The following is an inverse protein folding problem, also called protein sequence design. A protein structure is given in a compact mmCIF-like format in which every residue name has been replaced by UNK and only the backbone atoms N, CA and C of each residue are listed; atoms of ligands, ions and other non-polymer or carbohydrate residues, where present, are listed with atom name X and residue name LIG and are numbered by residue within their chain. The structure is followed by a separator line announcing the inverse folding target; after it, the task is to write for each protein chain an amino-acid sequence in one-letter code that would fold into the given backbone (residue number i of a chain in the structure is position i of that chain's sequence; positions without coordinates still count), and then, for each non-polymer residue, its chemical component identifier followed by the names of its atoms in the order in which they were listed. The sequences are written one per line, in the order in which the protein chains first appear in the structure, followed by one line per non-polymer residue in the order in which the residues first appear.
data_IF_440340864569
#
_entry.id   IF_440340864569
#
_cell.length_a   1.000
_cell.length_b   1.000
_cell.length_c   1.000
_cell.angle_alpha   90.00
_cell.angle_beta   90.00
_cell.angle_gamma   90.00
#
_symmetry.space_group_name_H-M   'P 1'
#
loop_
_entity.id
_entity.type
_entity.pdbx_description
1 polymer ?
#
# COMPACT_ATOMS: atom_id res chain seq x y z
N UNK A 1 -75.46 3.24 9.51
CA UNK A 1 -74.35 2.87 8.86
C UNK A 1 -73.20 3.90 9.22
N UNK A 2 -73.33 4.89 10.48
CA UNK A 2 -71.85 5.16 11.10
C UNK A 2 -71.22 4.67 11.93
N UNK A 3 -71.54 3.46 12.86
CA UNK A 3 -71.02 2.82 13.47
C UNK A 3 -69.51 1.69 13.21
N UNK A 4 -69.87 1.06 11.66
CA UNK A 4 -69.21 -0.08 11.17
C UNK A 4 -68.28 0.83 10.56
N UNK A 5 -67.78 2.01 10.16
CA UNK A 5 -66.70 2.74 9.80
C UNK A 5 -65.52 3.43 10.97
N UNK A 6 -66.16 3.15 12.24
CA UNK A 6 -65.00 3.35 13.67
C UNK A 6 -64.44 1.98 14.04
N UNK A 7 -65.30 0.72 13.30
CA UNK A 7 -64.44 -0.47 13.47
C UNK A 7 -63.32 -0.81 12.99
N UNK A 8 -63.83 -0.15 11.52
CA UNK A 8 -62.51 -0.45 10.18
C UNK A 8 -61.50 0.33 10.60
N UNK A 9 -61.69 1.78 10.79
CA UNK A 9 -60.33 2.83 11.09
C UNK A 9 -59.59 2.61 12.30
N UNK A 10 -60.23 1.56 13.17
CA UNK A 10 -59.77 0.89 15.17
C UNK A 10 -59.06 -0.20 14.34
N UNK A 11 -58.89 -0.90 13.45
CA UNK A 11 -58.48 -2.03 13.04
C UNK A 11 -57.16 -1.79 12.19
N UNK A 12 -57.69 -0.21 11.34
CA UNK A 12 -56.02 0.18 10.74
C UNK A 12 -55.06 0.67 11.39
N UNK A 13 -55.42 1.25 12.96
CA UNK A 13 -54.46 1.51 13.56
C UNK A 13 -53.72 1.10 14.67
N UNK A 14 -53.84 -0.56 14.17
CA UNK A 14 -53.29 -1.57 15.12
C UNK A 14 -51.85 -2.27 14.69
N UNK A 15 -51.50 -1.94 12.88
CA UNK A 15 -50.58 -2.55 12.91
C UNK A 15 -49.38 -1.39 13.60
N UNK A 16 -48.89 -1.71 14.92
CA UNK A 16 -47.63 -1.14 15.38
C UNK A 16 -47.00 -2.39 15.34
N UNK A 17 -46.20 -2.56 14.19
CA UNK A 17 -44.91 -3.44 14.54
C UNK A 17 -43.86 -2.65 15.54
N UNK A 18 -44.00 -3.34 16.37
CA UNK A 18 -43.32 -2.86 17.68
C UNK A 18 -41.66 -3.16 16.75
N UNK A 19 -40.68 -2.34 16.58
CA UNK A 19 -39.28 -2.72 16.30
C UNK A 19 -39.19 -3.47 17.74
N UNK A 20 -38.46 -4.45 16.82
CA UNK A 20 -37.54 -5.46 17.40
C UNK A 20 -36.28 -4.86 17.76
N UNK A 21 -36.08 -4.04 18.97
CA UNK A 21 -34.72 -3.43 19.34
C UNK A 21 -34.57 -3.22 20.94
N UNK A 22 -33.53 -3.74 21.63
CA UNK A 22 -33.47 -3.35 23.26
C UNK A 22 -32.96 -2.42 23.34
N UNK A 23 -33.64 -1.19 23.43
CA UNK A 23 -33.27 0.33 23.87
C UNK A 23 -33.01 0.54 25.66
N UNK A 24 -31.96 0.52 25.52
CA UNK A 24 -31.25 1.40 26.96
C UNK A 24 -31.33 2.93 27.21
N UNK A 25 -32.07 3.00 27.96
CA UNK A 25 -32.23 4.76 28.70
C UNK A 25 -32.12 4.56 29.73
N UNK A 26 -31.33 3.88 30.70
CA UNK A 26 -31.11 3.70 32.11
C UNK A 26 -30.00 3.21 32.29
N UNK A 27 -29.70 2.23 33.38
CA UNK A 27 -27.97 2.14 34.19
C UNK A 27 -28.64 0.46 34.48
N UNK A 28 -28.36 0.13 32.95
CA UNK A 28 -28.14 -1.44 33.14
C UNK A 28 -26.44 -2.04 33.65
N UNK A 29 -26.24 -2.81 34.02
CA UNK A 29 -25.17 -3.47 34.77
C UNK A 29 -25.25 -4.61 34.76
N UNK A 30 -24.14 -5.43 33.58
CA UNK A 30 -23.61 -6.85 33.56
C UNK A 30 -22.49 -6.82 34.68
N UNK A 31 -23.35 -8.08 35.81
CA UNK A 31 -22.27 -8.61 37.08
C UNK A 31 -21.63 -9.58 35.98
N UNK A 32 -19.94 -10.26 37.09
CA UNK A 32 -19.11 -10.99 36.86
C UNK A 32 -19.59 -12.32 36.54
N UNK A 33 -20.88 -12.45 36.77
CA UNK A 33 -21.30 -14.01 36.62
C UNK A 33 -22.48 -13.48 35.41
N UNK A 34 -23.39 -12.75 35.19
CA UNK A 34 -24.13 -12.01 34.28
C UNK A 34 -23.70 -12.29 32.80
N UNK A 35 -24.90 -13.08 32.09
CA UNK A 35 -24.42 -13.06 30.73
C UNK A 35 -26.04 -12.56 30.30
N UNK A 36 -25.69 -11.59 29.30
CA UNK A 36 -26.64 -10.73 28.41
C UNK A 36 -26.86 -11.30 26.74
N UNK A 37 -27.67 -11.82 26.18
CA UNK A 37 -27.76 -12.17 24.86
C UNK A 37 -28.71 -10.77 23.98
N UNK A 38 -28.31 -10.51 23.12
CA UNK A 38 -28.23 -9.58 22.42
C UNK A 38 -29.21 -10.48 20.74
N UNK A 39 -30.50 -10.57 20.70
CA UNK A 39 -30.95 -11.13 19.36
C UNK A 39 -31.56 -10.32 18.69
N UNK A 40 -31.49 -9.23 18.84
CA UNK A 40 -31.96 -8.37 17.86
C UNK A 40 -31.40 -6.97 18.18
N UNK A 41 -31.77 -5.66 17.72
CA UNK A 41 -30.55 -4.70 17.34
C UNK A 41 -30.50 -3.61 18.80
N UNK A 42 -29.44 -3.52 19.39
CA UNK A 42 -29.41 -2.41 20.42
C UNK A 42 -28.75 -0.84 20.52
N UNK A 43 -29.78 -0.49 21.19
CA UNK A 43 -30.05 0.98 20.92
C UNK A 43 -29.35 1.29 22.31
N UNK A 44 -28.31 2.22 22.77
CA UNK A 44 -27.30 2.13 23.82
C UNK A 44 -27.56 4.75 23.80
N UNK A 45 -28.54 4.51 25.15
CA UNK A 45 -28.35 6.45 25.07
C UNK A 45 -28.06 6.43 26.52
N UNK A 46 -27.73 5.30 27.19
CA UNK A 46 -26.95 5.48 28.64
C UNK A 46 -26.06 5.20 29.17
N UNK A 47 -25.40 5.69 29.92
CA UNK A 47 -24.18 4.79 30.75
C UNK A 47 -24.32 3.63 30.41
N UNK A 48 -23.37 2.62 29.28
CA UNK A 48 -23.75 1.01 29.84
C UNK A 48 -22.22 1.00 29.66
N UNK A 49 -21.56 0.67 31.31
CA UNK A 49 -20.08 0.91 31.24
C UNK A 49 -19.93 -0.36 32.77
N UNK A 50 -18.93 -0.25 32.93
CA UNK A 50 -18.48 -1.51 34.38
C UNK A 50 -19.08 -2.72 34.54
N UNK A 51 -19.57 -3.52 33.10
CA UNK A 51 -20.01 -4.73 32.86
C UNK A 51 -18.50 -5.40 33.21
N UNK A 52 -18.85 -6.43 33.67
CA UNK A 52 -17.88 -7.29 34.53
C UNK A 52 -18.73 -9.02 33.76
N UNK A 53 -19.18 -9.23 33.38
CA UNK A 53 -19.87 -10.31 32.69
C UNK A 53 -20.01 -10.37 31.17
N UNK A 54 -20.87 -11.53 30.84
CA UNK A 54 -20.14 -11.53 29.12
C UNK A 54 -21.68 -10.76 28.53
N UNK A 55 -21.06 -10.27 27.35
CA UNK A 55 -22.13 -9.73 26.18
C UNK A 55 -22.25 -10.93 24.99
N UNK A 56 -23.27 -10.99 24.63
CA UNK A 56 -23.09 -11.78 23.33
C UNK A 56 -24.03 -11.76 22.06
N UNK A 57 -23.61 -11.20 21.20
CA UNK A 57 -24.45 -11.00 20.12
C UNK A 57 -24.90 -11.72 19.23
N UNK A 58 -25.94 -12.83 18.73
CA UNK A 58 -26.83 -13.99 18.77
C UNK A 58 -27.76 -13.97 17.53
N UNK A 59 -27.91 -14.26 16.40
CA UNK A 59 -28.88 -14.31 15.34
C UNK A 59 -28.00 -15.38 14.00
N UNK A 60 -28.87 -14.67 12.87
CA UNK A 60 -29.07 -15.34 11.82
C UNK A 60 -29.01 -14.16 10.65
N UNK A 61 -29.47 -13.17 11.46
CA UNK A 61 -29.91 -11.37 10.54
C UNK A 61 -28.85 -10.65 11.25
N UNK A 62 -29.13 -9.41 10.27
CA UNK A 62 -27.94 -8.37 11.08
C UNK A 62 -28.86 -7.80 12.13
N UNK A 63 -27.31 -7.72 13.22
CA UNK A 63 -27.80 -6.95 14.41
C UNK A 63 -27.08 -5.52 14.33
N UNK A 64 -27.63 -4.45 14.47
CA UNK A 64 -27.15 -3.19 14.82
C UNK A 64 -26.87 -2.54 15.76
N UNK A 65 -25.73 -2.01 16.42
CA UNK A 65 -25.80 -1.37 17.33
C UNK A 65 -25.64 0.12 16.91
N UNK A 66 -26.56 0.62 17.92
CA UNK A 66 -27.18 2.30 17.41
C UNK A 66 -27.23 3.16 19.48
N UNK A 67 -27.02 4.21 18.92
CA UNK A 67 -27.65 5.35 20.23
C UNK A 67 -26.12 6.38 19.85
N UNK A 68 -26.44 7.31 21.12
CA UNK A 68 -26.00 8.21 21.11
C UNK A 68 -24.79 8.33 22.20
N UNK A 69 -24.58 6.52 23.44
CA UNK A 69 -23.58 6.38 24.16
C UNK A 69 -22.55 5.31 23.66
N UNK A 70 -21.50 4.98 23.48
CA UNK A 70 -21.07 3.82 23.55
C UNK A 70 -20.91 2.52 24.13
N UNK A 71 -21.48 1.89 24.23
CA UNK A 71 -21.55 0.70 25.25
C UNK A 71 -19.76 0.28 26.00
N UNK A 72 -19.74 -0.21 26.98
CA UNK A 72 -18.09 -0.79 27.04
C UNK A 72 -18.41 -2.33 27.81
N UNK A 73 -17.83 -3.18 27.00
CA UNK A 73 -18.14 -4.20 27.45
C UNK A 73 -17.03 -4.97 28.38
N UNK A 74 -16.84 -6.40 29.11
CA UNK A 74 -15.75 -6.65 29.79
C UNK A 74 -15.40 -8.42 28.41
N UNK A 75 -16.67 -9.07 28.15
CA UNK A 75 -16.05 -10.43 27.54
C UNK A 75 -17.47 -9.65 26.55
N UNK A 76 -17.14 -10.10 24.96
CA UNK A 76 -18.47 -10.12 23.92
C UNK A 76 -18.05 -11.64 23.38
N UNK A 77 -19.43 -12.38 22.91
CA UNK A 77 -19.26 -12.83 21.74
C UNK A 77 -19.79 -12.52 20.51
N UNK A 78 -19.33 -12.99 19.52
CA UNK A 78 -19.92 -12.61 18.06
C UNK A 78 -20.59 -13.89 17.71
N UNK A 79 -21.75 -13.89 17.57
CA UNK A 79 -21.78 -15.62 17.01
C UNK A 79 -23.53 -14.93 16.11
N UNK A 80 -23.00 -14.12 15.13
CA UNK A 80 -23.96 -13.70 13.80
C UNK A 80 -23.74 -14.16 12.64
N UNK A 81 -24.74 -15.10 12.16
CA UNK A 81 -24.74 -15.43 10.78
C UNK A 81 -24.19 -14.42 9.80
N UNK A 82 -24.67 -13.10 9.51
CA UNK A 82 -24.60 -11.84 9.01
C UNK A 82 -23.47 -11.32 10.09
N UNK A 83 -23.80 -10.08 9.87
CA UNK A 83 -22.81 -8.59 10.88
C UNK A 83 -23.62 -8.13 12.10
N UNK A 84 -22.81 -7.87 12.78
CA UNK A 84 -22.96 -6.83 13.90
C UNK A 84 -22.57 -5.44 13.44
N UNK A 85 -23.38 -4.84 13.36
CA UNK A 85 -23.04 -3.19 12.32
C UNK A 85 -23.23 -2.50 13.91
N UNK A 86 -21.91 -1.59 13.29
CA UNK A 86 -22.03 -0.71 14.37
C UNK A 86 -22.26 1.01 13.64
N UNK A 87 -23.20 1.90 14.43
CA UNK A 87 -23.45 2.62 13.92
C UNK A 87 -23.31 3.73 15.13
N UNK A 88 -22.45 2.86 16.59
CA UNK A 88 -21.98 3.47 17.89
C UNK A 88 -20.83 2.85 18.02
N UNK A 89 -19.31 3.07 18.55
CA UNK A 89 -18.46 2.48 19.22
C UNK A 89 -18.82 1.03 19.86
N UNK A 90 -17.97 0.36 20.35
CA UNK A 90 -18.23 -0.76 21.48
C UNK A 90 -16.43 -0.28 21.68
N UNK A 91 -16.37 -0.39 22.94
CA UNK A 91 -15.17 -0.89 23.97
C UNK A 91 -15.65 -2.33 24.41
N UNK A 92 -14.01 -2.50 24.32
CA UNK A 92 -13.95 -3.98 24.76
C UNK A 92 -12.32 -3.94 25.96
N UNK A 93 -12.89 -4.55 27.16
CA UNK A 93 -12.53 -4.53 28.29
C UNK A 93 -11.47 -5.99 28.42
N UNK A 94 -12.22 -6.89 28.12
CA UNK A 94 -11.32 -8.43 28.04
C UNK A 94 -10.83 -9.49 27.01
N UNK A 95 -12.26 -9.44 26.24
CA UNK A 95 -12.18 -10.39 25.44
C UNK A 95 -13.41 -9.70 24.19
N UNK A 96 -12.87 -10.00 22.96
CA UNK A 96 -13.84 -10.78 22.31
C UNK A 96 -13.83 -12.00 21.55
N UNK A 97 -14.60 -12.80 21.37
CA UNK A 97 -14.69 -14.16 21.51
C UNK A 97 -15.45 -13.80 19.64
N UNK A 98 -14.63 -14.51 18.37
CA UNK A 98 -15.67 -13.84 17.50
C UNK A 98 -15.61 -15.70 16.86
N UNK A 99 -16.53 -16.16 17.00
CA UNK A 99 -17.30 -17.54 16.48
C UNK A 99 -17.70 -17.47 15.14
N UNK A 100 -18.53 -16.59 14.68
CA UNK A 100 -18.99 -16.66 13.03
C UNK A 100 -19.46 -15.04 13.00
N UNK A 101 -19.29 -15.04 12.18
CA UNK A 101 -20.08 -13.19 11.39
C UNK A 101 -19.01 -11.98 11.46
N UNK A 102 -18.92 -11.32 10.96
CA UNK A 102 -18.13 -10.31 11.15
C UNK A 102 -18.64 -9.23 12.06
N UNK A 103 -17.78 -8.51 12.61
CA UNK A 103 -18.47 -7.02 13.33
C UNK A 103 -17.84 -6.03 12.43
N UNK A 104 -19.25 -5.41 11.73
CA UNK A 104 -18.90 -4.40 10.75
C UNK A 104 -18.89 -2.91 10.76
N UNK A 105 -18.12 -2.03 10.93
CA UNK A 105 -17.78 -0.35 10.89
C UNK A 105 -18.07 0.43 9.82
N UNK A 106 -18.61 1.24 10.01
CA UNK A 106 -18.77 2.30 8.78
C UNK A 106 -17.18 2.49 7.92
N UNK A 107 -16.80 2.02 7.19
CA UNK A 107 -15.70 2.56 6.30
C UNK A 107 -14.87 3.70 6.41
N UNK A 108 -16.28 4.58 5.99
CA UNK A 108 -15.52 6.48 5.85
C UNK A 108 -15.68 7.28 7.21
N UNK A 109 -15.92 6.43 8.50
CA UNK A 109 -15.91 7.33 10.08
C UNK A 109 -15.06 6.50 11.06
N UNK A 110 -14.06 7.02 11.12
CA UNK A 110 -13.13 6.22 11.78
C UNK A 110 -13.40 6.10 12.95
N UNK A 111 -14.53 7.26 13.76
CA UNK A 111 -15.00 7.65 15.08
C UNK A 111 -15.67 6.79 15.60
N UNK A 112 -16.65 5.61 14.53
CA UNK A 112 -16.99 4.36 14.80
C UNK A 112 -16.34 3.15 14.56
N UNK A 113 -16.18 2.53 15.88
CA UNK A 113 -14.94 1.35 15.66
C UNK A 113 -15.44 0.00 16.58
N UNK A 114 -14.72 -0.70 16.59
CA UNK A 114 -14.64 -1.71 17.78
C UNK A 114 -12.99 -1.88 18.41
N UNK A 115 -13.49 -0.99 19.52
CA UNK A 115 -12.47 -0.61 20.18
C UNK A 115 -11.73 -1.25 21.66
N UNK A 116 -10.52 -1.65 21.10
CA UNK A 116 -9.90 -2.98 22.51
C UNK A 116 -9.29 -1.75 23.47
N UNK A 117 -9.00 -2.23 24.22
CA UNK A 117 -8.84 -0.96 25.96
C UNK A 117 -7.29 -1.80 26.09
N UNK A 118 -6.43 -0.82 26.92
CA UNK A 118 -5.32 -1.50 27.41
C UNK A 118 -4.96 -2.82 28.15
N UNK A 119 -6.63 -4.02 28.05
CA UNK A 119 -6.49 -4.82 28.52
C UNK A 119 -7.39 -5.94 27.65
N UNK A 120 -7.75 -5.23 27.05
CA UNK A 120 -8.97 -5.71 25.30
C UNK A 120 -7.72 -6.95 24.36
N UNK A 121 -8.37 -7.75 24.54
CA UNK A 121 -7.78 -8.78 23.30
C UNK A 121 -9.04 -9.64 22.70
N UNK A 122 -8.21 -10.49 21.74
CA UNK A 122 -9.65 -11.26 20.86
C UNK A 122 -9.28 -12.41 20.52
N UNK A 123 -10.41 -13.40 20.34
CA UNK A 123 -10.14 -15.07 20.11
C UNK A 123 -10.75 -15.53 19.06
N UNK A 124 -10.67 -15.88 18.38
CA UNK A 124 -11.68 -17.08 16.99
C UNK A 124 -11.57 -16.01 15.63
N UNK A 125 -10.77 -15.34 15.33
CA UNK A 125 -10.46 -13.97 14.31
C UNK A 125 -10.36 -15.32 12.93
N UNK A 126 -10.83 -15.18 11.66
CA UNK A 126 -10.98 -15.89 10.60
C UNK A 126 -11.26 -15.42 9.09
N UNK A 127 -11.53 -15.93 8.30
CA UNK A 127 -11.80 -15.52 7.00
C UNK A 127 -13.37 -15.75 6.98
N UNK A 128 -14.01 -16.14 7.86
CA UNK A 128 -15.65 -15.72 8.65
C UNK A 128 -15.67 -14.81 9.56
N UNK A 129 -15.12 -14.82 9.87
CA UNK A 129 -15.30 -13.83 11.57
C UNK A 129 -13.86 -12.62 11.75
N UNK A 130 -14.34 -11.23 11.65
CA UNK A 130 -13.31 -10.48 11.75
C UNK A 130 -14.16 -9.22 11.49
N UNK A 131 -13.02 -7.95 11.94
CA UNK A 131 -13.75 -6.57 11.72
C UNK A 131 -13.56 -5.65 10.19
N UNK A 132 -14.60 -5.91 9.68
CA UNK A 132 -14.71 -5.08 8.04
C UNK A 132 -15.44 -3.47 8.75
N UNK A 133 -14.33 -2.69 8.78
CA UNK A 133 -14.10 -1.70 8.55
C UNK A 133 -12.84 -0.88 9.65
N UNK A 134 -13.11 -0.25 10.64
CA UNK A 134 -12.01 0.36 11.32
C UNK A 134 -12.50 -0.49 12.69
N UNK A 135 -11.23 -0.61 12.95
CA UNK A 135 -11.07 -1.45 14.59
C UNK A 135 -9.87 -0.50 15.18
N UNK A 136 -10.43 -0.30 16.81
CA UNK A 136 -9.47 0.46 17.99
C UNK A 136 -8.69 -0.21 18.70
N UNK A 137 -7.41 0.24 18.89
CA UNK A 137 -6.72 0.05 20.35
C UNK A 137 -6.57 1.19 21.22
N UNK A 138 -6.58 1.27 22.33
CA UNK A 138 -6.15 2.09 23.30
C UNK A 138 -4.74 1.84 24.08
N UNK A 139 -3.84 2.40 24.64
CA UNK A 139 -2.78 2.35 25.40
C UNK A 139 -2.07 1.00 24.90
N UNK A 140 -1.45 0.69 23.99
CA UNK A 140 -0.72 -0.52 23.82
C UNK A 140 0.64 0.31 22.93
N UNK A 141 1.52 -0.63 22.98
CA UNK A 141 2.50 -0.52 22.16
C UNK A 141 2.56 -1.08 21.12
N UNK A 142 1.90 -2.87 21.19
CA UNK A 142 1.51 -3.53 20.50
C UNK A 142 0.34 -4.17 20.23
N UNK A 143 -0.29 -4.30 19.06
CA UNK A 143 -1.59 -4.73 18.94
C UNK A 143 -1.77 -5.00 17.39
N UNK A 144 -2.54 -6.52 17.02
CA UNK A 144 -2.86 -6.81 15.71
C UNK A 144 -4.11 -6.44 15.07
N UNK A 145 -4.54 -5.77 14.51
CA UNK A 145 -5.73 -5.69 14.20
C UNK A 145 -6.76 -6.85 13.49
N UNK A 146 -7.32 -7.17 13.81
CA UNK A 146 -8.17 -8.28 13.29
C UNK A 146 -9.27 -7.68 11.79
N UNK A 147 -8.87 -6.86 11.27
CA UNK A 147 -9.56 -6.44 10.44
C UNK A 147 -9.42 -7.26 8.90
N UNK A 148 -10.25 -7.01 7.89
CA UNK A 148 -10.34 -7.75 6.57
C UNK A 148 -11.58 -7.25 5.97
N UNK A 149 -11.72 -7.49 4.64
CA UNK A 149 -12.91 -7.62 4.10
C UNK A 149 -14.30 -8.56 3.85
N UNK A 150 -14.96 -8.40 3.00
CA UNK A 150 -16.06 -9.39 3.71
C UNK A 150 -15.07 -10.92 3.57
N UNK A 151 -14.39 -11.10 2.16
CA UNK A 151 -13.99 -12.62 1.72
C UNK A 151 -12.74 -13.03 3.07
N UNK A 152 -11.65 -12.52 3.19
CA UNK A 152 -10.21 -12.80 4.25
C UNK A 152 -9.95 -11.52 5.26
N UNK A 153 -9.65 -12.46 5.84
CA UNK A 153 -8.97 -11.89 7.17
C UNK A 153 -7.53 -11.34 6.41
N UNK A 154 -6.99 -10.35 7.03
CA UNK A 154 -6.16 -9.28 6.57
C UNK A 154 -5.58 -8.43 7.84
N UNK A 155 -4.69 -8.92 8.86
CA UNK A 155 -4.67 -7.82 9.86
C UNK A 155 -3.27 -7.73 9.43
N UNK A 156 -3.25 -6.46 10.12
CA UNK A 156 -1.93 -5.26 10.13
C UNK A 156 -1.33 -5.66 11.78
N UNK A 157 -0.09 -5.67 11.86
CA UNK A 157 0.39 -5.97 13.00
C UNK A 157 1.02 -4.29 13.33
N UNK A 158 0.89 -3.63 14.49
CA UNK A 158 1.53 -2.52 14.68
C UNK A 158 2.22 -2.70 16.12
N UNK A 159 3.74 -2.09 16.00
CA UNK A 159 4.26 -1.74 16.90
C UNK A 159 4.70 -0.57 17.17
N UNK A 160 4.66 0.01 17.98
CA UNK A 160 4.89 1.66 18.31
C UNK A 160 6.14 1.52 19.58
N UNK A 161 6.92 2.66 19.23
CA UNK A 161 8.07 2.67 20.23
C UNK A 161 7.78 3.19 21.33
N UNK A 162 6.26 4.02 21.68
CA UNK A 162 5.92 4.23 22.91
C UNK A 162 4.33 3.93 23.19
N UNK A 163 3.86 4.05 24.32
CA UNK A 163 2.19 3.97 24.35
C UNK A 163 1.65 5.19 23.94
N UNK A 164 0.85 4.80 22.82
CA UNK A 164 -0.22 5.57 22.02
C UNK A 164 -1.47 5.73 23.04
N UNK A 165 -2.42 6.70 22.34
CA UNK A 165 -3.65 7.06 23.41
C UNK A 165 -4.58 6.13 22.44
N UNK A 166 -4.61 6.07 21.21
CA UNK A 166 -5.73 5.48 20.07
C UNK A 166 -4.57 5.05 18.83
N UNK A 167 -4.64 4.00 18.72
CA UNK A 167 -4.46 3.42 16.94
C UNK A 167 -5.44 3.11 16.73
N UNK A 168 -5.91 3.60 15.40
CA UNK A 168 -6.77 3.14 14.55
C UNK A 168 -6.61 2.35 13.35
N UNK A 169 -7.29 1.11 12.92
CA UNK A 169 -6.85 -0.05 11.51
C UNK A 169 -7.76 0.12 10.91
N UNK A 170 -8.09 0.06 9.60
CA UNK A 170 -9.19 -0.25 8.75
C UNK A 170 -8.11 -1.59 7.54
N UNK A 171 -8.81 -2.27 6.39
CA UNK A 171 -8.56 -2.91 5.30
C UNK A 171 -9.47 -2.71 4.64
N UNK A 172 -8.78 -2.28 3.06
CA UNK A 172 -10.02 -2.04 1.75
C UNK A 172 -9.15 -3.02 0.75
N UNK A 173 -9.72 -4.30 0.20
CA UNK A 173 -9.48 -4.48 -0.82
C UNK A 173 -10.38 -3.84 -1.96
N UNK A 174 -9.84 -2.55 -2.12
CA UNK A 174 -10.32 -1.60 -3.54
C UNK A 174 -8.83 -1.22 -3.95
N UNK A 175 -9.20 -0.72 -5.31
CA UNK A 175 -8.43 0.27 -5.95
C UNK A 175 -8.06 1.36 -4.84
N UNK A 176 -6.91 2.18 -4.60
CA UNK A 176 -6.70 2.96 -3.90
C UNK A 176 -7.36 4.28 -4.80
N UNK A 177 -7.33 4.44 -6.52
CA UNK A 177 -7.11 5.26 -6.77
C UNK A 177 -8.93 5.45 -7.05
N UNK A 178 -9.73 4.52 -6.87
CA UNK A 178 -10.94 4.58 -7.13
C UNK A 178 -11.51 4.05 -6.20
N UNK A 179 -11.63 4.37 -4.76
CA UNK A 179 -11.93 3.07 -3.45
C UNK A 179 -13.91 3.55 -3.65
N UNK A 180 -14.33 3.08 -3.61
CA UNK A 180 -15.94 2.63 -3.28
C UNK A 180 -16.45 2.89 -1.96
N UNK A 181 -15.04 2.66 -1.05
CA UNK A 181 -15.94 2.68 0.24
C UNK A 181 -15.53 4.17 1.04
N UNK A 182 -14.93 4.97 0.43
CA UNK A 182 -14.20 5.98 1.05
C UNK A 182 -14.45 6.93 -0.25
N UNK A 183 -14.49 8.70 0.36
CA UNK A 183 -15.15 9.68 -0.57
C UNK A 183 -13.38 10.65 -1.04
N UNK A 184 -12.26 10.01 -0.74
CA UNK A 184 -10.80 10.32 -0.54
C UNK A 184 -10.39 9.48 -1.86
N UNK A 185 -9.43 10.19 -2.82
CA UNK A 185 -9.14 8.83 -3.48
C UNK A 185 -7.20 8.89 -3.54
N UNK A 186 -6.70 8.05 -3.65
CA UNK A 186 -5.19 7.74 -3.21
C UNK A 186 -4.33 7.79 -5.12
N UNK A 187 -4.60 8.25 -6.36
CA UNK A 187 -3.76 8.44 -7.46
C UNK A 187 -2.70 7.64 -7.39
N UNK A 188 -2.40 6.06 -7.62
CA UNK A 188 -1.29 5.59 -7.63
C UNK A 188 -0.18 5.76 -8.71
N UNK A 189 -0.43 6.93 -9.87
CA UNK A 189 0.23 7.77 -10.48
C UNK A 189 1.08 8.95 -9.99
N UNK A 190 0.05 9.64 -9.11
CA UNK A 190 0.70 10.17 -7.98
C UNK A 190 1.90 10.05 -7.05
N UNK A 191 3.34 9.79 -7.34
CA UNK A 191 4.28 8.99 -6.52
C UNK A 191 5.53 10.03 -6.72
N UNK A 192 6.38 9.40 -5.59
CA UNK A 192 7.87 9.95 -5.22
C UNK A 192 8.66 8.97 -6.56
N UNK A 193 8.97 9.93 -7.16
CA UNK A 193 10.39 9.01 -8.42
C UNK A 193 10.80 8.07 -8.22
N UNK A 194 11.37 7.75 -7.13
CA UNK A 194 12.07 6.37 -6.27
C UNK A 194 10.92 5.77 -5.94
N UNK A 195 10.07 5.43 -6.39
CA UNK A 195 8.65 4.62 -6.51
C UNK A 195 8.38 3.64 -7.56
N UNK A 196 8.67 2.59 -8.05
CA UNK A 196 8.80 1.81 -9.19
C UNK A 196 6.81 1.48 -8.77
N UNK A 197 6.06 0.20 -9.62
CA UNK A 197 4.69 0.20 -9.36
C UNK A 197 3.99 0.13 -7.86
N UNK A 198 2.82 0.89 -8.38
CA UNK A 198 2.23 0.47 -6.20
C UNK A 198 0.88 -0.37 -7.40
N UNK A 199 0.84 -0.93 -6.19
CA UNK A 199 -0.75 -2.16 -6.15
C UNK A 199 -1.95 -1.30 -5.83
N UNK A 200 -2.98 -1.21 -7.11
CA UNK A 200 -4.38 -1.34 -7.18
C UNK A 200 -5.02 -1.89 -7.09
N UNK A 201 -4.74 -2.77 -5.60
CA UNK A 201 -5.93 -4.31 -5.61
C UNK A 201 -5.65 -4.03 -4.18
N UNK A 202 -5.51 -2.91 -3.19
CA UNK A 202 -5.66 -3.13 -1.72
C UNK A 202 -5.13 -2.11 -0.67
N UNK A 203 -5.34 -1.65 0.33
CA UNK A 203 -4.89 -0.61 0.88
C UNK A 203 -5.35 -0.66 2.66
N UNK A 204 -4.50 -0.25 3.39
CA UNK A 204 -4.92 -0.47 4.51
C UNK A 204 -4.72 1.63 5.04
N UNK A 205 -5.77 1.34 6.28
CA UNK A 205 -5.88 3.03 7.26
C UNK A 205 -5.35 2.63 8.07
N UNK A 206 -4.00 3.08 8.74
CA UNK A 206 -3.53 3.07 10.02
C UNK A 206 -3.42 4.31 10.90
N UNK A 207 -4.13 4.85 11.70
CA UNK A 207 -3.73 6.02 12.03
C UNK A 207 -3.24 5.61 13.71
N UNK A 208 -1.63 6.52 13.98
CA UNK A 208 -1.11 6.21 15.36
C UNK A 208 -0.16 7.46 15.66
N UNK A 209 -0.03 8.34 16.00
CA UNK A 209 0.52 9.41 16.67
C UNK A 209 2.37 9.05 16.89
N UNK A 210 2.37 8.01 17.16
CA UNK A 210 4.09 7.74 18.00
C UNK A 210 4.59 7.05 16.51
N UNK A 211 5.86 7.10 16.62
CA UNK A 211 7.22 6.50 15.47
C UNK A 211 6.09 4.39 15.60
N UNK A 212 6.38 4.06 14.46
CA UNK A 212 5.67 2.73 14.61
C UNK A 212 6.45 2.11 13.35
N UNK A 213 6.27 0.51 13.33
CA UNK A 213 6.56 -0.46 12.62
C UNK A 213 5.13 -0.90 12.26
N UNK A 214 4.66 -1.30 11.07
CA UNK A 214 3.69 -2.15 10.88
C UNK A 214 4.48 -3.48 9.98
N UNK A 215 3.23 -4.65 9.97
CA UNK A 215 3.21 -6.00 9.60
C UNK A 215 2.08 -5.94 8.92
N UNK A 216 2.54 -6.14 7.37
CA UNK A 216 1.12 -6.40 6.70
C UNK A 216 1.75 -7.86 5.66
N UNK A 217 0.43 -8.63 5.14
CA UNK A 217 1.18 -9.37 4.61
C UNK A 217 0.27 -9.63 3.25
N UNK A 218 0.41 -9.92 2.13
CA UNK A 218 -0.12 -9.99 0.82
C UNK A 218 -0.51 -12.15 0.68
N UNK A 219 -1.20 -12.00 -0.47
CA UNK A 219 -1.20 -13.46 -0.99
C UNK A 219 -1.93 -13.03 -2.53
N UNK A 220 -2.26 -14.39 -3.15
CA UNK A 220 -2.70 -14.48 -4.36
C UNK A 220 -4.01 -13.31 -4.85
N UNK A 221 -4.34 -13.07 -4.19
CA UNK A 221 -5.51 -11.88 -4.61
C UNK A 221 -4.86 -10.40 -4.08
N UNK A 222 -3.85 -10.37 -3.90
CA UNK A 222 -2.68 -9.17 -3.87
C UNK A 222 -1.99 -8.71 -5.22
N UNK A 223 -2.07 -9.63 -5.62
CA UNK A 223 -1.82 -10.19 -7.60
C UNK A 223 -0.58 -9.46 -7.63
N UNK A 224 0.38 -9.73 -6.60
CA UNK A 224 1.67 -8.78 -6.73
C UNK A 224 2.36 -9.33 -8.34
N UNK A 225 2.76 -10.87 -8.58
CA UNK A 225 2.60 -11.48 -9.27
C UNK A 225 2.10 -10.69 -10.56
N UNK A 226 1.43 -9.85 -10.77
CA UNK A 226 1.31 -9.67 -12.45
C UNK A 226 2.06 -8.12 -12.53
N UNK A 227 2.79 -7.70 -11.53
CA UNK A 227 4.12 -6.64 -11.82
C UNK A 227 4.78 -6.92 -12.30
N UNK A 228 5.42 -6.43 -13.59
CA UNK A 228 6.37 -7.42 -14.43
C UNK A 228 8.09 -7.11 -13.98
N UNK A 229 8.37 -7.97 -13.40
CA UNK A 229 9.74 -8.84 -13.40
C UNK A 229 10.05 -8.07 -11.87
N UNK A 230 8.93 -8.73 -11.45
CA UNK A 230 9.26 -8.42 -9.75
C UNK A 230 9.98 -9.48 -9.39
N UNK A 231 10.85 -9.20 -8.43
CA UNK A 231 11.57 -9.59 -7.21
C UNK A 231 10.66 -9.76 -6.07
N UNK A 232 10.31 -10.47 -5.15
CA UNK A 232 10.07 -10.23 -4.04
C UNK A 232 11.31 -9.29 -2.75
N UNK A 233 12.29 -9.20 -3.19
CA UNK A 233 13.17 -8.37 -1.76
C UNK A 233 12.70 -6.75 -2.84
N UNK A 234 12.04 -6.56 -4.02
CA UNK A 234 11.62 -5.41 -4.50
C UNK A 234 10.50 -4.78 -3.86
N UNK A 235 9.14 -5.51 -3.41
CA UNK A 235 8.49 -5.31 -2.70
C UNK A 235 8.90 -4.38 -1.39
N UNK A 236 8.50 -2.92 -1.17
CA UNK A 236 8.33 -1.92 -0.53
C UNK A 236 7.23 -1.44 0.05
N UNK A 237 7.01 -0.95 1.19
CA UNK A 237 5.76 -0.35 2.03
C UNK A 237 5.78 0.99 1.28
N UNK A 238 4.24 1.33 1.09
CA UNK A 238 4.22 2.65 0.58
C UNK A 238 3.35 3.37 1.15
N UNK A 239 3.01 4.73 1.70
CA UNK A 239 2.04 5.72 1.77
C UNK A 239 1.96 6.34 0.95
N UNK A 240 0.51 7.18 1.10
CA UNK A 240 -0.03 8.63 0.87
C UNK A 240 0.65 9.39 1.94
N UNK A 241 1.42 10.14 1.66
CA UNK A 241 1.54 11.47 2.55
C UNK A 241 0.53 12.79 2.37
N UNK A 242 -0.05 12.58 3.56
CA UNK A 242 -1.20 13.69 4.02
C UNK A 242 -0.68 15.09 3.83
N UNK A 243 1.03 15.40 3.58
CA UNK A 243 1.80 16.57 3.65
C UNK A 243 2.11 17.11 1.97
N UNK A 244 2.88 15.72 1.32
CA UNK A 244 2.69 16.20 0.13
C UNK A 244 1.64 15.70 -1.28
N UNK A 245 0.50 15.24 -0.42
CA UNK A 245 -0.49 14.82 -1.48
C UNK A 245 0.08 13.56 -2.50
N UNK A 246 1.10 12.91 -2.48
CA UNK A 246 1.48 12.02 -3.54
C UNK A 246 2.14 10.37 -2.39
N UNK A 247 2.19 9.59 -3.07
CA UNK A 247 2.83 8.19 -2.35
C UNK A 247 4.32 8.32 -1.86
N UNK A 248 4.60 8.07 -0.88
CA UNK A 248 5.99 8.14 -0.45
C UNK A 248 6.68 6.63 -0.16
N UNK A 249 7.89 6.48 0.08
CA UNK A 249 8.59 5.46 0.88
C UNK A 249 8.52 5.33 2.36
N UNK A 250 7.60 4.31 2.35
CA UNK A 250 7.94 3.87 4.04
C UNK A 250 8.71 3.27 4.15
N UNK A 251 9.24 2.02 3.09
CA UNK A 251 10.27 1.02 2.90
C UNK A 251 9.93 -0.41 3.73
N UNK A 252 10.85 -1.33 3.46
CA UNK A 252 10.89 -2.50 3.87
C UNK A 252 11.95 -2.85 4.91
N UNK A 253 11.79 -3.48 6.46
CA UNK A 253 13.13 -4.23 7.24
C UNK A 253 12.78 -5.03 7.16
N UNK A 254 12.01 -5.87 7.07
CA UNK A 254 12.19 -7.81 7.38
C UNK A 254 10.81 -7.83 6.13
N UNK A 255 11.28 -9.02 5.68
CA UNK A 255 10.11 -9.80 4.63
C UNK A 255 10.23 -11.47 5.25
N UNK A 256 9.08 -12.33 4.70
CA UNK A 256 9.10 -13.77 4.42
C UNK A 256 8.08 -14.32 3.24
N UNK A 257 8.34 -15.54 2.68
CA UNK A 257 7.50 -15.63 2.09
C UNK A 257 8.13 -15.96 0.26
N UNK A 258 6.96 -15.77 -0.56
CA UNK A 258 7.51 -16.01 -2.26
C UNK A 258 6.22 -14.77 -3.04
N UNK A 259 6.81 -14.65 -3.83
CA UNK A 259 5.44 -13.21 -4.35
C UNK A 259 3.91 -13.62 -4.44
N UNK A 260 3.58 -15.27 -4.05
CA UNK A 260 1.96 -15.30 -3.90
C UNK A 260 1.97 -15.34 -2.69
N UNK A 261 2.70 -15.25 -1.85
CA UNK A 261 2.02 -14.94 -0.47
C UNK A 261 3.62 -15.16 0.48
N UNK A 262 3.25 -13.86 1.46
CA UNK A 262 4.40 -13.55 2.55
C UNK A 262 4.01 -12.15 3.33
N UNK A 263 5.00 -12.01 3.83
CA UNK A 263 4.82 -10.74 4.65
C UNK A 263 5.86 -9.73 4.62
N UNK A 264 5.74 -8.32 4.56
CA UNK A 264 6.75 -7.33 4.77
C UNK A 264 6.37 -6.50 6.34
N UNK A 265 7.43 -6.27 7.39
CA UNK A 265 7.95 -5.71 8.02
C UNK A 265 8.21 -3.73 7.53
N UNK A 266 7.91 -2.88 8.10
CA UNK A 266 8.00 -1.62 7.38
C UNK A 266 9.36 -0.98 8.13
N UNK A 267 10.19 0.21 7.61
CA UNK A 267 10.40 0.80 8.28
C UNK A 267 9.71 1.38 9.32
N UNK A 268 10.69 2.31 10.77
CA UNK A 268 9.81 2.98 11.29
C UNK A 268 9.56 4.39 10.53
N UNK A 269 8.18 4.44 10.89
CA UNK A 269 7.41 5.66 10.68
C UNK A 269 6.21 6.27 11.43
N UNK A 270 5.47 7.26 11.26
CA UNK A 270 4.18 7.64 12.33
C UNK A 270 3.19 7.29 11.44
N UNK A 271 2.40 6.49 11.71
CA UNK A 271 1.04 5.79 10.46
C UNK A 271 -0.11 7.49 10.55
N UNK A 272 0.19 7.86 11.35
CA UNK A 272 -0.92 9.58 11.24
C UNK A 272 -0.64 10.05 10.53
N UNK A 273 1.16 10.22 9.61
CA UNK A 273 1.16 11.28 8.54
C UNK A 273 0.95 10.71 7.31
N UNK A 274 0.01 9.39 7.44
CA UNK A 274 0.03 8.69 5.84
C UNK A 274 -1.95 8.63 5.60
N UNK A 275 -2.80 9.00 4.89
CA UNK A 275 -3.70 8.46 4.58
C UNK A 275 -4.28 7.19 3.92
N UNK A 276 -3.30 6.07 3.14
CA UNK A 276 -3.51 5.08 2.80
C UNK A 276 -2.02 4.67 2.94
N UNK A 277 -1.50 3.03 3.04
CA UNK A 277 -0.58 2.12 2.95
C UNK A 277 -1.25 0.92 2.24
N UNK A 278 0.02 0.62 0.90
CA UNK A 278 0.04 -0.23 0.42
C UNK A 278 1.29 -0.63 -0.37
N UNK A 279 1.52 -1.83 -1.07
CA UNK A 279 2.65 -2.35 -1.33
C UNK A 279 3.07 -1.23 -2.82
N UNK A 280 4.22 -1.10 -2.43
CA UNK A 280 4.79 -0.88 -4.41
C UNK A 280 6.00 -1.80 -4.60
N UNK A 281 6.84 -1.35 -5.41
CA UNK A 281 8.35 -2.13 -5.29
C UNK A 281 8.98 -0.88 -4.96
N UNK A 282 10.23 -0.74 -5.26
CA UNK A 282 11.86 0.19 -5.94
C UNK A 282 11.08 -0.16 -7.57
N UNK A 283 11.61 1.43 -7.55
CA UNK A 283 11.75 1.29 -9.09
C UNK A 283 12.86 0.55 -9.63
N UNK A 284 12.31 -0.53 -11.02
CA UNK A 284 13.26 -0.98 -11.62
C UNK A 284 14.31 0.02 -12.26
N UNK A 285 15.76 -0.66 -12.04
CA UNK A 285 16.84 0.49 -12.84
C UNK A 285 16.34 1.15 -13.72
N UNK A 286 16.02 2.42 -13.83
CA UNK A 286 15.86 3.11 -15.32
C UNK A 286 17.19 2.46 -16.43
N UNK A 287 18.01 1.82 -16.08
CA UNK A 287 18.37 0.67 -16.23
C UNK A 287 18.14 -0.49 -17.11
N UNK A 288 17.00 -0.40 -17.56
CA UNK A 288 16.38 -1.65 -18.84
C UNK A 288 17.16 -1.46 -19.99
N UNK A 289 18.44 -0.66 -19.88
CA UNK A 289 19.71 -0.01 -21.33
C UNK A 289 20.98 -0.85 -20.80
N UNK A 290 20.82 -0.90 -19.62
CA UNK A 290 22.46 -1.53 -19.11
C UNK A 290 21.99 -2.52 -18.61
N UNK A 291 20.90 -3.14 -18.34
CA UNK A 291 20.73 -4.55 -17.83
C UNK A 291 20.59 -5.70 -19.11
N UNK A 292 20.11 -5.03 -20.27
CA UNK A 292 19.96 -5.22 -21.91
C UNK A 292 21.61 -5.27 -22.43
N UNK A 293 22.04 -4.12 -21.62
CA UNK A 293 23.46 -3.70 -22.86
C UNK A 293 24.60 -3.38 -21.93
N UNK A 294 24.92 -4.49 -20.86
CA UNK A 294 25.94 -4.39 -19.66
C UNK A 294 27.11 -3.57 -20.44
N UNK A 295 27.65 -3.78 -21.76
CA UNK A 295 28.85 -3.26 -22.48
C UNK A 295 28.05 -2.83 -23.59
N UNK A 296 28.72 -1.72 -24.46
CA UNK A 296 28.76 -1.31 -25.69
C UNK A 296 29.67 -1.84 -26.48
N UNK A 297 30.39 -3.04 -26.30
CA UNK A 297 31.55 -3.88 -26.74
C UNK A 297 32.84 -3.34 -27.38
N UNK A 298 33.64 -3.61 -28.65
CA UNK A 298 34.19 -3.50 -29.17
C UNK A 298 34.01 -3.31 -30.39
N UNK A 299 34.65 -1.89 -31.03
CA UNK A 299 34.06 -1.82 -32.23
C UNK A 299 35.32 -1.75 -33.23
N UNK A 300 35.15 -1.96 -34.81
CA UNK A 300 36.20 -2.08 -35.92
C UNK A 300 35.57 -1.06 -36.93
N UNK A 301 36.12 -0.08 -37.22
CA UNK A 301 36.47 1.27 -38.09
C UNK A 301 37.39 0.74 -38.94
N UNK A 302 36.61 1.18 -40.54
CA UNK A 302 37.24 1.20 -41.57
C UNK A 302 37.27 2.23 -42.62
N UNK A 303 37.21 3.52 -42.39
CA UNK A 303 36.63 4.54 -43.40
C UNK A 303 37.24 4.52 -44.76
N UNK A 304 36.93 3.19 -45.69
CA UNK A 304 37.50 3.42 -47.42
C UNK A 304 36.17 3.58 -47.87
N UNK A 305 35.14 4.00 -48.01
CA UNK A 305 34.13 4.11 -48.38
C UNK A 305 33.62 3.33 -49.23
N UNK A 306 33.55 2.03 -48.85
CA UNK A 306 32.83 0.91 -49.19
C UNK A 306 31.50 0.51 -48.69
N UNK A 307 31.00 1.37 -47.66
CA UNK A 307 29.85 1.50 -47.23
C UNK A 307 29.64 0.45 -45.85
N UNK A 308 31.09 -0.01 -45.43
CA UNK A 308 30.82 -1.02 -44.44
C UNK A 308 32.03 -0.73 -43.06
N UNK A 309 31.65 -0.43 -42.11
CA UNK A 309 32.54 0.14 -41.18
C UNK A 309 33.08 1.50 -41.43
N UNK A 310 32.46 2.98 -41.96
CA UNK A 310 32.36 3.92 -42.84
C UNK A 310 33.00 4.60 -41.58
N UNK A 311 31.82 4.77 -40.10
CA UNK A 311 31.04 5.21 -39.62
C UNK A 311 31.46 4.73 -38.23
N UNK A 312 31.14 5.03 -37.33
CA UNK A 312 31.15 4.38 -35.36
C UNK A 312 29.71 4.76 -35.66
N UNK A 313 29.03 3.70 -35.52
CA UNK A 313 27.63 3.22 -35.12
C UNK A 313 27.37 2.73 -33.53
N UNK A 314 26.51 3.52 -33.09
CA UNK A 314 26.87 2.96 -31.20
C UNK A 314 24.59 2.92 -31.00
N UNK A 315 24.48 1.52 -31.25
CA UNK A 315 23.21 0.91 -30.81
C UNK A 315 22.43 2.20 -30.16
N UNK A 316 21.49 2.75 -29.89
CA UNK A 316 20.44 3.55 -28.68
C UNK A 316 20.88 4.49 -28.81
N UNK A 317 22.25 5.14 -29.26
CA UNK A 317 22.35 6.57 -29.27
C UNK A 317 21.55 7.91 -29.88
N UNK A 318 21.07 7.39 -30.99
CA UNK A 318 20.05 8.07 -31.78
C UNK A 318 18.38 8.70 -30.24
N UNK A 319 18.20 7.76 -29.54
CA UNK A 319 16.93 7.61 -29.06
C UNK A 319 17.16 8.61 -27.20
N UNK A 320 18.38 8.60 -27.27
CA UNK A 320 19.25 9.71 -25.85
C UNK A 320 19.62 11.17 -26.52
N UNK A 321 18.74 11.70 -26.63
CA UNK A 321 19.37 12.82 -27.33
C UNK A 321 20.05 13.94 -25.81
N UNK A 322 20.78 13.47 -24.96
CA UNK A 322 21.55 14.06 -24.07
C UNK A 322 22.85 13.05 -23.80
N UNK A 323 23.21 12.61 -24.92
CA UNK A 323 24.48 11.53 -25.18
C UNK A 323 25.59 12.20 -25.27
N UNK A 324 26.59 11.86 -25.08
CA UNK A 324 28.30 12.62 -25.28
C UNK A 324 29.32 11.10 -25.44
N UNK A 325 29.92 11.58 -26.94
CA UNK A 325 31.55 10.28 -27.21
C UNK A 325 32.51 11.28 -27.17
N UNK A 326 33.27 10.81 -26.56
CA UNK A 326 34.68 10.65 -26.62
C UNK A 326 35.22 9.56 -26.96
N UNK A 327 36.72 9.89 -27.89
CA UNK A 327 37.56 9.11 -28.29
C UNK A 327 38.85 9.85 -27.45
N UNK A 328 39.75 8.86 -27.57
CA UNK A 328 41.22 8.74 -27.28
C UNK A 328 42.22 8.12 -27.75
N UNK A 329 42.83 8.67 -27.85
CA UNK A 329 43.99 7.77 -28.37
C UNK A 329 45.02 6.92 -27.54
N UNK A 330 45.86 5.73 -27.85
CA UNK A 330 46.82 5.21 -26.87
C UNK A 330 47.56 5.85 -25.62
N UNK A 331 47.86 7.18 -25.90
CA UNK A 331 48.53 7.77 -24.86
C UNK A 331 47.37 8.39 -24.10
N UNK A 332 46.21 8.15 -24.15
CA UNK A 332 45.59 9.23 -23.66
C UNK A 332 45.07 10.71 -23.96
N UNK A 333 45.04 10.96 -24.68
CA UNK A 333 44.79 12.19 -25.80
C UNK A 333 43.49 11.92 -26.16
N UNK A 334 42.70 12.97 -26.29
CA UNK A 334 41.48 12.96 -26.63
C UNK A 334 41.47 13.36 -27.91
N UNK A 335 40.62 13.03 -28.92
CA UNK A 335 41.29 13.29 -30.18
C UNK A 335 39.53 13.26 -31.00
N UNK A 336 38.91 13.03 -30.29
CA UNK A 336 37.61 12.93 -30.86
C UNK A 336 36.42 13.70 -29.59
N UNK A 337 35.60 14.38 -29.63
CA UNK A 337 34.62 14.63 -28.92
C UNK A 337 33.24 15.08 -28.91
N UNK A 338 32.62 14.62 -29.01
CA UNK A 338 30.56 15.30 -29.70
C UNK A 338 29.73 15.30 -28.78
N UNK A 339 28.88 16.18 -28.21
CA UNK A 339 27.55 16.18 -27.95
C UNK A 339 26.54 15.66 -28.43
N UNK A 340 25.35 15.25 -28.29
CA UNK A 340 24.11 14.42 -28.95
C UNK A 340 24.84 14.17 -30.54
N UNK A 341 25.71 12.42 -29.74
CA UNK A 341 26.24 12.16 -31.07
C UNK A 341 25.79 11.20 -31.44
N UNK A 342 25.47 10.92 -33.40
CA UNK A 342 24.56 10.27 -34.17
C UNK A 342 25.33 9.82 -35.21
N UNK A 343 26.37 8.93 -34.65
CA UNK A 343 26.81 7.93 -36.05
C UNK A 343 27.95 9.17 -36.94
N UNK A 344 28.43 10.26 -36.32
CA UNK A 344 28.66 10.90 -37.45
C UNK A 344 30.54 10.60 -36.96
N UNK A 345 31.19 9.70 -36.54
CA UNK A 345 32.65 9.30 -35.96
C UNK A 345 32.86 8.54 -37.45
N UNK A 346 33.84 9.37 -38.20
CA UNK A 346 34.31 8.50 -39.62
C UNK A 346 35.87 8.50 -39.66
N UNK A 347 36.61 8.46 -37.65
CA UNK A 347 37.98 8.22 -37.96
C UNK A 347 38.71 9.63 -38.28
N UNK A 348 37.94 10.70 -38.25
CA UNK A 348 38.50 12.07 -38.47
C UNK A 348 38.65 12.75 -37.12
N UNK A 349 39.75 13.46 -36.85
CA UNK A 349 39.42 14.20 -35.03
C UNK A 349 39.23 15.21 -35.37
N UNK A 350 38.83 16.13 -34.22
CA UNK A 350 38.04 17.37 -34.21
C UNK A 350 38.10 18.02 -32.67
N UNK A 351 39.68 17.57 -32.14
CA UNK A 351 39.93 17.88 -30.75
C UNK A 351 41.75 17.42 -31.02
N UNK A 352 42.11 18.14 -29.96
CA UNK A 352 43.90 17.96 -29.67
C UNK A 352 44.75 18.13 -30.79
N UNK A 353 46.21 18.19 -30.57
CA UNK A 353 47.32 18.30 -31.46
C UNK A 353 46.95 17.43 -33.06
N UNK A 354 45.91 16.87 -33.23
CA UNK A 354 45.72 16.07 -34.67
C UNK A 354 44.51 17.13 -34.94
N UNK A 355 43.75 17.95 -34.32
CA UNK A 355 43.32 18.80 -35.36
C UNK A 355 43.71 19.51 -36.72
N UNK A 356 44.80 19.61 -36.79
CA UNK A 356 45.63 20.54 -37.73
C UNK A 356 45.86 19.33 -38.66
N UNK A 357 45.30 17.92 -38.59
CA UNK A 357 45.80 17.23 -39.60
C UNK A 357 44.56 16.71 -40.02
N UNK A 358 43.02 16.80 -40.00
CA UNK A 358 42.04 16.76 -40.29
C UNK A 358 41.76 16.00 -41.73
N UNK A 359 42.75 16.26 -42.62
CA UNK A 359 43.12 15.85 -44.07
C UNK A 359 43.70 14.92 -44.26
N UNK A 360 44.57 13.91 -43.41
CA UNK A 360 44.82 12.62 -42.82
C UNK A 360 44.27 12.04 -42.27
N UNK A 361 43.66 12.65 -41.29
CA UNK A 361 42.38 11.46 -40.24
C UNK A 361 43.99 11.15 -39.46
N UNK A 362 42.62 9.82 -38.40
CA UNK A 362 43.34 9.86 -37.21
C UNK A 362 44.73 8.40 -37.77
N UNK A 363 45.52 8.36 -37.53
CA UNK A 363 46.29 6.73 -37.86
C UNK A 363 45.81 5.40 -37.51
N UNK A 364 46.41 4.46 -38.24
CA UNK A 364 45.94 3.08 -38.01
C UNK A 364 46.28 2.85 -36.25
N UNK A 365 45.28 2.15 -35.83
CA UNK A 365 45.76 1.42 -34.46
C UNK A 365 44.55 1.27 -33.53
N UNK A 366 44.67 1.21 -32.12
CA UNK A 366 43.62 1.06 -31.16
C UNK A 366 43.57 2.09 -30.39
N UNK A 367 42.25 2.93 -30.29
CA UNK A 367 41.35 3.63 -29.56
C UNK A 367 40.70 3.19 -28.48
N UNK A 368 40.44 4.32 -28.10
CA UNK A 368 39.75 4.09 -26.44
C UNK A 368 38.45 4.75 -26.99
N UNK A 369 37.18 4.70 -26.44
CA UNK A 369 36.11 5.49 -26.34
C UNK A 369 35.42 5.85 -25.25
N UNK A 370 34.48 6.58 -24.98
CA UNK A 370 33.89 6.92 -23.72
C UNK A 370 32.55 7.52 -24.04
N UNK A 371 31.14 6.81 -23.86
CA UNK A 371 30.07 7.14 -24.07
C UNK A 371 29.47 7.53 -22.82
N UNK A 372 28.74 8.83 -22.78
CA UNK A 372 28.16 9.03 -21.43
C UNK A 372 26.77 9.74 -21.89
N UNK A 373 25.64 8.82 -21.39
CA UNK A 373 24.11 8.81 -21.43
C UNK A 373 23.97 10.19 -20.17
N UNK A 374 23.39 11.35 -20.37
CA UNK A 374 23.44 12.06 -18.96
C UNK A 374 21.80 12.00 -18.74
N UNK A 375 21.01 11.17 -19.72
CA UNK A 375 19.53 11.47 -19.44
C UNK A 375 19.20 9.80 -18.41
N UNK A 376 20.38 8.81 -18.52
CA UNK A 376 20.34 8.04 -17.90
C UNK A 376 21.19 7.41 -16.72
N UNK A 377 21.81 8.38 -16.43
CA UNK A 377 23.07 8.69 -15.58
C UNK A 377 23.69 7.24 -15.89
N UNK A 378 24.13 6.45 -17.05
CA UNK A 378 24.69 5.97 -17.52
C UNK A 378 26.30 6.31 -18.28
N UNK A 379 27.34 5.31 -17.82
CA UNK A 379 28.65 5.75 -18.64
C UNK A 379 29.46 4.31 -19.21
N UNK A 380 30.23 4.01 -20.48
CA UNK A 380 30.34 3.11 -20.92
C UNK A 380 31.99 3.71 -21.60
N UNK A 381 32.35 1.92 -21.28
CA UNK A 381 33.90 2.60 -22.24
C UNK A 381 34.06 1.56 -22.91
N UNK A 382 35.13 1.28 -23.59
CA UNK A 382 35.35 0.59 -24.57
C UNK A 382 36.77 0.61 -25.43
N UNK A 383 36.94 -0.53 -26.02
CA UNK A 383 37.83 -0.58 -27.41
C UNK A 383 37.75 -0.27 -29.03
N UNK A 384 38.13 0.50 -29.54
CA UNK A 384 37.62 1.37 -31.31
C UNK A 384 38.94 0.48 -31.36
N UNK A 385 39.35 -0.31 -33.10
CA UNK A 385 40.10 -0.75 -33.66
C UNK A 385 39.63 0.07 -35.18
N UNK A 386 41.08 1.29 -35.34
CA UNK A 386 40.94 1.85 -36.60
C UNK A 386 41.26 1.25 -38.17
N UNK A 387 41.22 0.75 -38.82
CA UNK A 387 41.66 0.36 -39.89
C UNK A 387 41.49 1.15 -40.94
N UNK A 388 42.46 1.20 -41.92
CA UNK A 388 42.42 2.48 -43.09
C UNK A 388 42.84 2.02 -44.58
#
# INVERSE_FOLDING_TARGET
MKNWSFIAFLFWASIICGQTAMHNTGSIRIHTNGNLGFHTNFINDSPFDNNEGLAGFYGNENIEVLGSIPPSFSDVEIFVLNNVSLENSIDINNNTNFISGNVQSPHDDQTINLNFTDTGFFTGESDISKITGFAGAKNRTLFSFPVGDEDMLRPLLLESEEQTSLAICAYFFENPSVPISLSQTFDTTQKARDIGTITDKEFWIAQNDAISTITISWNERSDLESISNIDIDEIIVVGWSKQSNQWEIIGSDAFSGDINQGFVTSLPFVPSDFAAITFGTIPLPMDTFAVNNPTLGNYFLSPNGDGTNDFLVIEGMSESPNNSLRIFNRFGQKVFEKNNYVDEFTGLSNTGSFYLSQDIGLPEGVYYYLVVLDDLELEYQGILFLDR
#
